data_IF_040449845147
#
_entry.id   IF_040449845147
#
_cell.length_a   1.000
_cell.length_b   1.000
_cell.length_c   1.000
_cell.angle_alpha   90.00
_cell.angle_beta   90.00
_cell.angle_gamma   90.00
#
_symmetry.space_group_name_H-M   'P 1'
#
loop_
_entity.id
_entity.type
_entity.pdbx_description
1 polymer ?
#
# COMPACT_ATOMS: atom_id res chain seq x y z
N UNK A 1 -7.04 9.75 -13.17
CA UNK A 1 -8.39 8.81 -12.94
C UNK A 1 -8.54 7.59 -12.02
N UNK A 2 -9.50 7.76 -11.54
CA UNK A 2 -9.91 6.33 -10.30
C UNK A 2 -10.08 5.71 -10.87
N UNK A 3 -9.44 4.27 -10.03
CA UNK A 3 -10.30 3.03 -10.29
C UNK A 3 -10.69 2.06 -9.01
N UNK A 4 -11.35 0.98 -8.78
CA UNK A 4 -11.36 0.01 -8.29
C UNK A 4 -10.71 -1.50 -7.96
N UNK A 5 -9.60 -1.66 -7.03
CA UNK A 5 -8.98 -2.96 -7.18
C UNK A 5 -9.09 -3.77 -5.78
N UNK A 6 -9.13 -4.88 -6.12
CA UNK A 6 -8.50 -5.90 -4.96
C UNK A 6 -6.92 -5.93 -4.47
N UNK A 7 -6.89 -4.88 -3.40
CA UNK A 7 -5.76 -5.13 -2.53
C UNK A 7 -5.56 -6.61 -2.46
N UNK A 8 -4.19 -7.42 -2.30
CA UNK A 8 -3.80 -7.99 -1.63
C UNK A 8 -2.48 -8.06 -0.95
N UNK A 9 -2.37 -8.02 0.11
CA UNK A 9 -0.73 -8.03 0.97
C UNK A 9 -0.05 -9.36 1.08
N UNK A 10 1.32 -8.99 1.72
CA UNK A 10 1.72 -9.98 1.54
C UNK A 10 3.26 -10.27 1.85
N UNK A 11 4.03 -10.75 2.80
CA UNK A 11 5.19 -11.06 2.48
C UNK A 11 6.53 -11.24 1.67
N UNK A 12 6.95 -10.08 1.47
CA UNK A 12 8.60 -10.52 0.36
C UNK A 12 9.77 -10.88 1.04
N UNK A 13 10.98 -11.40 0.41
CA UNK A 13 11.94 -11.61 1.27
C UNK A 13 12.86 -10.45 2.12
N UNK A 14 12.49 -9.90 1.07
CA UNK A 14 13.19 -8.17 1.29
C UNK A 14 12.86 -7.36 2.55
N UNK A 15 11.42 -6.94 1.73
CA UNK A 15 10.45 -6.88 3.67
C UNK A 15 10.78 -7.24 4.58
N UNK A 16 11.01 -8.83 4.44
CA UNK A 16 10.93 -9.99 6.08
C UNK A 16 12.80 -9.68 6.51
N UNK A 17 13.64 -9.03 5.39
CA UNK A 17 15.12 -8.98 5.31
C UNK A 17 15.34 -7.65 6.28
N UNK A 18 14.43 -6.32 5.83
CA UNK A 18 14.65 -4.76 6.13
C UNK A 18 13.66 -5.13 7.76
N UNK A 19 12.64 -5.33 7.72
CA UNK A 19 11.52 -5.19 8.77
C UNK A 19 12.20 -6.51 10.08
N UNK A 20 13.21 -7.03 9.80
CA UNK A 20 13.77 -8.03 10.99
C UNK A 20 14.75 -7.40 11.23
N UNK A 21 16.01 -7.32 9.85
CA UNK A 21 17.19 -6.57 10.33
C UNK A 21 17.20 -5.02 11.06
N UNK A 22 16.04 -4.59 11.33
CA UNK A 22 16.41 -3.40 11.99
C UNK A 22 16.02 -2.09 10.97
N UNK A 23 16.00 -2.45 10.04
CA UNK A 23 16.19 -1.25 8.90
C UNK A 23 14.66 -0.50 8.75
N UNK A 24 14.00 -0.47 9.29
CA UNK A 24 12.05 -0.36 8.98
C UNK A 24 12.41 1.37 9.05
N UNK A 25 13.20 2.29 9.30
CA UNK A 25 13.56 3.68 8.97
C UNK A 25 14.01 4.07 7.47
N UNK A 26 14.50 3.20 7.11
CA UNK A 26 15.77 3.28 6.16
C UNK A 26 14.71 3.47 4.70
N UNK A 27 15.07 4.52 4.00
CA UNK A 27 15.00 4.73 2.63
C UNK A 27 14.27 3.01 1.87
N UNK A 28 15.16 1.90 2.20
CA UNK A 28 15.48 1.11 1.03
C UNK A 28 14.43 0.22 1.89
N UNK A 29 13.87 0.60 3.15
CA UNK A 29 11.99 -0.08 3.80
C UNK A 29 11.46 0.51 2.32
N UNK A 30 11.44 2.06 2.24
CA UNK A 30 10.47 3.07 2.12
C UNK A 30 10.22 1.82 0.53
N UNK A 31 11.43 2.00 -0.20
CA UNK A 31 11.68 1.58 -1.47
C UNK A 31 11.32 0.07 -1.77
N UNK A 32 11.53 -0.56 -0.53
CA UNK A 32 10.95 -2.52 -1.11
C UNK A 32 8.92 -2.39 -0.59
N UNK A 33 8.59 -1.34 0.43
CA UNK A 33 7.63 -2.04 1.34
C UNK A 33 6.78 -0.81 0.98
N UNK A 34 7.11 0.36 0.36
CA UNK A 34 5.87 1.85 0.46
C UNK A 34 5.27 1.87 -1.28
N UNK A 35 5.36 0.30 -1.86
CA UNK A 35 4.88 0.02 -3.27
C UNK A 35 3.51 -0.60 -3.19
N UNK A 36 2.52 -0.57 -4.92
CA UNK A 36 1.83 -0.94 -5.42
C UNK A 36 2.14 -1.40 -6.30
N UNK A 37 2.44 -2.63 -6.49
CA UNK A 37 2.52 -3.89 -7.69
C UNK A 37 0.79 -4.26 -8.73
N UNK A 38 1.63 -3.38 -9.49
CA UNK A 38 -0.16 -3.64 -10.43
C UNK A 38 -0.14 -4.67 -11.87
N UNK A 39 -0.92 -5.24 -12.09
CA UNK A 39 -0.95 -5.62 -13.58
C UNK A 39 -0.26 -4.30 -14.84
N UNK A 40 0.55 -5.58 -15.27
CA UNK A 40 0.97 -4.33 -16.54
C UNK A 40 -0.39 -3.30 -17.84
N UNK A 41 -1.47 -4.23 -17.73
CA UNK A 41 -2.42 -3.27 -18.53
C UNK A 41 -3.20 -2.56 -17.59
N UNK A 42 -3.36 -2.67 -16.32
CA UNK A 42 -3.73 -1.53 -15.88
C UNK A 42 -3.06 -0.67 -15.18
N UNK A 43 -2.23 -0.40 -15.29
CA UNK A 43 -1.04 0.40 -14.56
C UNK A 43 -0.72 1.31 -16.26
N UNK A 44 -0.43 0.58 -16.95
CA UNK A 44 -0.75 1.63 -18.29
C UNK A 44 -1.88 2.35 -19.20
N UNK A 45 -3.41 1.27 -18.47
CA UNK A 45 -4.40 2.17 -18.89
C UNK A 45 -4.55 3.01 -17.94
N UNK A 46 -3.89 3.51 -16.59
CA UNK A 46 -3.94 4.22 -16.10
C UNK A 46 -3.00 5.42 -16.07
N UNK A 47 -1.98 5.39 -16.95
CA UNK A 47 -0.90 6.14 -17.81
C UNK A 47 0.45 6.54 -17.08
N UNK A 48 1.29 4.84 -16.96
CA UNK A 48 2.47 4.38 -16.31
C UNK A 48 2.85 5.68 -14.90
N UNK A 49 1.86 5.55 -14.04
CA UNK A 49 2.61 6.54 -13.02
C UNK A 49 3.12 6.14 -12.73
N UNK A 50 4.25 7.15 -12.01
CA UNK A 50 5.40 7.02 -10.76
C UNK A 50 4.80 6.87 -9.33
N UNK A 51 4.02 7.54 -8.82
CA UNK A 51 3.25 7.52 -7.66
C UNK A 51 1.74 7.13 -8.10
N UNK A 52 1.05 6.49 -7.10
CA UNK A 52 -0.13 5.91 -6.80
C UNK A 52 -0.82 6.20 -5.34
N UNK A 53 -1.98 7.32 -5.30
CA UNK A 53 -2.95 7.45 -3.96
C UNK A 53 -4.08 5.98 -3.84
N UNK A 54 -3.49 5.19 -2.64
CA UNK A 54 -4.54 3.96 -2.47
C UNK A 54 -5.22 4.56 -1.56
N UNK A 55 -6.74 4.16 -1.83
CA UNK A 55 -8.04 4.59 -0.87
C UNK A 55 -8.68 3.77 -0.27
N UNK A 56 -8.69 3.73 1.09
CA UNK A 56 -9.62 2.55 1.54
C UNK A 56 -11.31 2.18 1.10
N UNK A 57 -11.83 1.57 1.01
CA UNK A 57 -12.86 1.70 0.35
C UNK A 57 -13.99 2.57 1.17
N UNK A 58 -14.05 2.73 2.13
CA UNK A 58 -14.70 3.68 3.11
C UNK A 58 -14.53 4.95 2.75
N UNK A 59 -13.37 5.26 1.83
CA UNK A 59 -13.21 6.69 1.91
C UNK A 59 -11.95 6.99 3.04
N UNK A 60 -12.29 6.59 4.14
CA UNK A 60 -11.55 7.42 5.15
C UNK A 60 -10.10 7.56 5.80
N UNK A 61 -9.06 6.23 4.89
CA UNK A 61 -7.92 6.25 5.09
C UNK A 61 -7.39 6.32 3.21
N UNK A 62 -6.04 6.98 3.40
CA UNK A 62 -5.35 6.78 1.98
C UNK A 62 -3.77 7.21 2.21
N UNK A 63 -3.22 6.63 1.69
CA UNK A 63 -1.86 6.39 1.19
C UNK A 63 -1.35 6.43 -0.04
N UNK A 64 0.00 6.85 -0.14
CA UNK A 64 0.64 7.36 -1.24
C UNK A 64 1.56 6.55 -1.29
N UNK A 65 1.73 5.74 -2.42
CA UNK A 65 2.98 4.54 -2.79
C UNK A 65 3.45 4.59 -4.00
N UNK A 66 4.64 4.10 -4.05
CA UNK A 66 5.57 3.92 -5.56
C UNK A 66 4.37 3.34 -6.49
N UNK A 67 4.32 3.11 -7.83
CA UNK A 67 3.53 2.29 -8.61
C UNK A 67 4.39 1.50 -9.66
N UNK A 68 4.13 0.07 -9.68
CA UNK A 68 5.14 -0.78 -10.00
C UNK A 68 4.63 -1.48 -11.23
N UNK A 69 4.68 -1.87 -12.17
CA UNK A 69 4.15 -3.33 -13.21
C UNK A 69 4.71 -4.88 -13.26
N UNK A 70 4.18 -5.49 -12.90
CA UNK A 70 4.51 -7.08 -12.56
C UNK A 70 3.92 -7.89 -13.76
N UNK A 71 3.83 -8.82 -14.46
CA UNK A 71 2.90 -10.25 -15.13
C UNK A 71 2.54 -10.83 -13.69
N UNK A 72 3.23 -10.57 -12.69
CA UNK A 72 2.59 -11.89 -11.05
C UNK A 72 1.35 -11.15 -10.53
N UNK A 73 1.05 -10.15 -10.83
CA UNK A 73 -0.44 -9.66 -10.88
C UNK A 73 -1.69 -9.70 -11.70
N UNK A 74 -2.77 -10.27 -10.83
CA UNK A 74 -3.55 -10.75 -12.42
C UNK A 74 -4.47 -8.94 -12.48
N UNK A 75 -5.19 -8.74 -13.30
CA UNK A 75 -5.78 -7.24 -14.21
C UNK A 75 -7.23 -7.18 -12.81
N UNK A 76 -7.24 -6.26 -12.65
CA UNK A 76 -8.50 -5.93 -11.14
C UNK A 76 -7.49 -6.08 -10.03
N UNK A 77 -6.46 -6.44 -9.57
CA UNK A 77 -6.07 -6.81 -8.49
C UNK A 77 -4.29 -5.84 -8.14
N UNK A 78 -4.42 -5.64 -7.19
CA UNK A 78 -2.96 -4.82 -6.84
C UNK A 78 -2.42 -5.65 -5.95
N UNK A 79 -0.95 -5.48 -5.38
CA UNK A 79 -0.34 -6.14 -4.43
C UNK A 79 0.55 -4.98 -3.66
N UNK A 80 0.61 -4.81 -2.16
CA UNK A 80 1.39 -4.27 -1.56
C UNK A 80 2.07 -5.31 -0.32
N UNK A 81 3.27 -5.10 -0.31
CA UNK A 81 4.41 -5.66 0.51
C UNK A 81 3.54 -5.54 2.42
N UNK A 82 3.07 -6.34 3.00
CA UNK A 82 2.91 -5.97 4.49
C UNK A 82 3.71 -5.23 5.58
N UNK A 83 3.39 -4.04 4.65
CA UNK A 83 4.32 -3.20 6.28
C UNK A 83 3.53 -1.97 6.26
N UNK A 84 3.54 -0.99 7.35
CA UNK A 84 2.89 0.53 7.65
C UNK A 84 2.14 0.75 6.68
N UNK A 85 2.42 1.05 5.27
CA UNK A 85 1.75 1.53 4.26
C UNK A 85 0.41 0.89 3.71
N UNK A 86 0.43 -0.06 3.53
CA UNK A 86 -0.77 -1.13 3.18
C UNK A 86 -1.60 -1.15 4.66
N UNK A 87 -0.85 -1.13 5.71
CA UNK A 87 -1.89 -1.22 6.61
C UNK A 87 -3.10 -0.03 7.03
N UNK A 88 -2.40 1.36 5.97
CA UNK A 88 -3.59 2.75 6.35
C UNK A 88 -4.90 2.37 5.67
N UNK A 89 -5.08 0.95 4.38
CA UNK A 89 -5.99 1.16 3.94
C UNK A 89 -6.70 -0.32 3.80
N UNK A 90 -5.85 -1.23 4.16
CA UNK A 90 -6.84 -2.60 4.95
C UNK A 90 -7.79 -2.38 5.66
N UNK A 91 -8.82 -2.89 4.69
CA UNK A 91 -10.11 -3.22 5.65
C UNK A 91 -9.92 -3.67 7.42
N UNK A 92 -10.54 -3.30 8.28
CA UNK A 92 -10.19 -3.26 9.76
C UNK A 92 -11.06 -4.24 10.20
N UNK A 93 -12.35 -4.40 9.51
CA UNK A 93 -13.65 -5.32 9.74
C UNK A 93 -12.63 -7.16 9.56
N UNK A 94 -13.34 -7.72 10.92
CA UNK A 94 -12.50 -8.90 10.48
C UNK A 94 -13.67 -10.28 10.51
N UNK A 95 -15.34 -9.58 10.56
CA UNK A 95 -15.91 -10.51 9.92
C UNK A 95 -16.63 -11.47 11.39
N UNK A 96 -15.99 -11.05 12.49
CA UNK A 96 -16.23 -11.97 13.75
C UNK A 96 -14.92 -13.07 13.80
N UNK A 97 -14.13 -13.16 12.80
CA UNK A 97 -12.71 -14.04 13.23
C UNK A 97 -11.33 -13.54 13.85
N UNK A 98 -11.74 -12.61 14.02
CA UNK A 98 -10.44 -11.75 14.60
C UNK A 98 -9.01 -11.59 13.92
N UNK A 99 -9.40 -11.60 12.08
CA UNK A 99 -8.66 -11.10 11.13
C UNK A 99 -8.84 -10.16 10.77
N UNK A 100 -8.47 -9.31 10.39
CA UNK A 100 -8.44 -7.76 9.01
C UNK A 100 -8.72 -8.63 7.73
N UNK A 101 -9.32 -7.89 6.67
CA UNK A 101 -9.66 -8.34 5.31
C UNK A 101 -8.08 -7.99 4.43
N UNK A 102 -6.90 -8.71 5.18
CA UNK A 102 -5.38 -8.42 4.21
C UNK A 102 -5.93 -8.95 3.08
N UNK A 103 -6.44 -10.14 2.35
CA UNK A 103 -6.32 -10.12 1.06
C UNK A 103 -7.64 -9.96 0.54
N UNK A 104 -7.64 -9.80 -0.65
CA UNK A 104 -9.07 -9.10 -1.52
C UNK A 104 -9.76 -7.52 -0.65
N UNK A 105 -8.79 -7.12 -0.07
CA UNK A 105 -9.56 -5.83 0.01
C UNK A 105 -9.64 -4.71 -0.98
N UNK A 106 -11.33 -4.20 -0.98
CA UNK A 106 -11.51 -3.19 -2.35
C UNK A 106 -10.94 -2.09 -1.82
N UNK A 107 -9.81 -1.40 -2.54
CA UNK A 107 -9.74 -0.16 -2.93
C UNK A 107 -9.28 0.66 -4.06
N UNK A 108 -9.27 1.99 -3.48
CA UNK A 108 -9.60 2.63 -5.02
C UNK A 108 -7.93 3.58 -5.50
N UNK A 109 -7.58 3.34 -6.75
CA UNK A 109 -6.18 3.52 -6.37
C UNK A 109 -6.46 4.67 -7.81
N UNK A 110 -5.35 5.84 -7.51
CA UNK A 110 -5.78 7.04 -8.79
C UNK A 110 -4.24 7.89 -9.13
N UNK A 111 -3.83 7.34 -9.91
CA UNK A 111 -2.04 8.32 -9.90
C UNK A 111 -1.94 9.89 -9.38
N UNK A 112 -0.75 9.83 -8.69
CA UNK A 112 -0.76 10.99 -8.38
C UNK A 112 0.59 11.57 -8.58
N UNK A 113 0.79 13.01 -8.29
CA UNK A 113 2.34 13.55 -8.26
C UNK A 113 2.64 13.57 -6.70
N UNK A 114 2.12 13.64 -5.73
CA UNK A 114 2.68 13.36 -4.03
C UNK A 114 3.71 12.36 -3.84
N UNK A 115 4.42 12.83 -3.36
CA UNK A 115 5.51 12.07 -2.95
C UNK A 115 5.16 10.90 -1.81
N UNK A 116 5.76 9.25 -1.45
CA UNK A 116 5.72 8.66 -0.79
C UNK A 116 6.34 8.98 0.36
N UNK A 117 5.38 9.08 1.67
CA UNK A 117 6.08 9.55 2.71
C UNK A 117 6.96 8.30 3.59
N UNK A 118 8.20 8.82 4.05
CA UNK A 118 8.88 7.73 5.06
C UNK A 118 7.84 7.36 6.11
N UNK A 119 8.37 6.18 6.17
CA UNK A 119 8.19 5.11 7.57
C UNK A 119 7.83 6.08 8.64
N UNK A 120 8.82 7.47 9.28
CA UNK A 120 8.29 8.33 10.34
C UNK A 120 7.32 9.16 9.86
N UNK A 121 7.36 9.61 9.10
CA UNK A 121 6.67 10.90 8.60
C UNK A 121 5.28 10.58 8.20
N UNK A 122 5.28 9.12 8.15
CA UNK A 122 3.59 8.44 7.62
C UNK A 122 2.84 8.03 9.12
N UNK A 123 4.01 7.53 10.28
CA UNK A 123 3.66 7.19 11.73
C UNK A 123 3.16 8.63 12.09
N UNK A 124 3.96 9.35 12.49
CA UNK A 124 3.46 11.10 12.65
C UNK A 124 2.70 11.40 12.53
N UNK A 125 2.31 11.80 10.77
CA UNK A 125 0.82 11.65 10.40
C UNK A 125 -0.20 10.84 10.93
N UNK A 126 -0.18 10.18 11.26
CA UNK A 126 -1.25 9.14 11.29
C UNK A 126 -1.45 9.27 12.80
N UNK A 127 -0.39 9.35 13.99
CA UNK A 127 -0.49 9.49 15.12
C UNK A 127 -0.02 11.08 16.39
N UNK A 128 -0.01 11.82 15.53
CA UNK A 128 0.70 13.07 16.06
C UNK A 128 -0.92 13.67 16.89
N UNK A 129 -1.38 13.37 17.16
CA UNK A 129 -3.02 12.92 18.05
C UNK A 129 -2.25 12.50 19.52
N UNK A 130 -1.68 11.45 19.56
CA UNK A 130 -1.24 11.11 20.59
C UNK A 130 -0.65 12.36 21.43
N UNK A 131 -1.53 12.98 22.12
CA UNK A 131 -1.14 13.16 23.58
C UNK A 131 -1.14 12.25 24.89
N UNK A 132 -0.01 11.96 25.39
CA UNK A 132 0.03 11.28 26.61
C UNK A 132 -1.32 11.70 27.81
#
# INVERSE_FOLDING_TARGET
>A
MMREFLLNTGSTIDEGRLAKGGSKMTMDYVDECAVCVMNWKDFSDMGSPDNVKVTSRDGKHCVVVSALSEDSVMSGHVFMPRAIWANVVVDPETFSTGSPLYKGSPVRVEPTSEDVLSAEELVQKLYAGGKE
#
